data_IF_629184577001
#
_entry.id   IF_629184577001
#
_cell.length_a   1.000
_cell.length_b   1.000
_cell.length_c   1.000
_cell.angle_alpha   90.00
_cell.angle_beta   90.00
_cell.angle_gamma   90.00
#
_symmetry.space_group_name_H-M   'P 1'
#
loop_
_entity.id
_entity.type
_entity.pdbx_description
1 polymer ?
#
# COMPACT_ATOMS: atom_id res chain seq x y z
N UNK A 1 -29.39 4.04 -51.19
CA UNK A 1 -28.39 3.67 -50.44
C UNK A 1 -28.02 3.54 -49.42
N UNK A 2 -28.06 2.76 -48.82
CA UNK A 2 -27.85 2.26 -47.34
C UNK A 2 -26.72 2.05 -46.82
N UNK A 3 -25.33 1.82 -47.10
CA UNK A 3 -24.34 0.83 -46.65
C UNK A 3 -22.83 2.28 -45.74
N UNK A 4 -22.93 3.25 -45.63
CA UNK A 4 -22.19 3.90 -44.93
C UNK A 4 -22.06 3.59 -43.45
N UNK A 5 -23.19 3.15 -42.54
CA UNK A 5 -22.73 2.90 -41.39
C UNK A 5 -21.71 2.30 -40.83
N UNK A 6 -21.36 0.92 -41.25
CA UNK A 6 -20.74 0.06 -40.87
C UNK A 6 -19.31 -0.46 -40.59
N UNK A 7 -18.56 1.25 -41.56
CA UNK A 7 -17.45 1.60 -42.25
C UNK A 7 -16.51 1.96 -41.04
N UNK A 8 -16.81 1.37 -39.74
CA UNK A 8 -15.48 1.69 -38.70
C UNK A 8 -15.45 0.91 -36.95
N UNK A 9 -16.13 -0.27 -36.97
CA UNK A 9 -16.09 -0.85 -35.92
C UNK A 9 -15.06 -1.27 -35.43
N UNK A 10 -14.16 -1.78 -36.26
CA UNK A 10 -12.95 -1.83 -36.05
C UNK A 10 -11.88 -1.17 -35.81
N UNK A 11 -11.89 0.08 -36.57
CA UNK A 11 -11.34 1.29 -36.01
C UNK A 11 -11.88 2.17 -34.56
N UNK A 12 -13.16 2.10 -34.34
CA UNK A 12 -13.48 1.88 -32.38
C UNK A 12 -13.10 1.36 -31.36
N UNK A 13 -12.83 -0.04 -32.12
CA UNK A 13 -12.16 -0.82 -31.36
C UNK A 13 -10.91 -0.92 -31.10
N UNK A 14 -9.74 -0.79 -31.76
CA UNK A 14 -8.25 0.21 -31.64
C UNK A 14 -8.55 0.60 -30.57
N UNK A 15 -9.08 1.97 -31.22
CA UNK A 15 -9.19 3.26 -29.99
C UNK A 15 -9.92 2.98 -28.85
N UNK A 16 -10.65 2.11 -28.85
CA UNK A 16 -10.85 1.93 -26.83
C UNK A 16 -9.93 0.51 -26.49
N UNK A 17 -9.36 -0.06 -27.00
CA UNK A 17 -8.40 -1.10 -26.75
C UNK A 17 -7.15 0.00 -26.40
N UNK A 18 -6.82 0.47 -27.26
CA UNK A 18 -5.65 1.83 -27.01
C UNK A 18 -5.78 2.73 -25.78
N UNK A 19 -7.12 2.88 -25.52
CA UNK A 19 -7.33 3.73 -23.93
C UNK A 19 -7.55 3.10 -23.14
N UNK A 20 -8.03 1.54 -23.07
CA UNK A 20 -7.80 0.41 -22.01
C UNK A 20 -6.40 0.40 -21.55
N UNK A 21 -5.38 0.30 -22.94
CA UNK A 21 -3.74 0.05 -22.46
C UNK A 21 -3.26 1.45 -21.90
N UNK A 22 -3.47 2.60 -22.55
CA UNK A 22 -3.27 3.74 -21.85
C UNK A 22 -3.51 3.96 -20.22
N UNK A 23 -4.46 3.55 -19.69
CA UNK A 23 -5.68 3.46 -18.51
C UNK A 23 -4.62 2.60 -17.49
N UNK A 24 -4.39 1.32 -17.92
CA UNK A 24 -3.82 0.27 -17.34
C UNK A 24 -2.03 0.96 -17.22
N UNK A 25 -1.86 1.68 -18.18
CA UNK A 25 0.06 2.02 -18.09
C UNK A 25 -0.39 3.13 -16.57
N UNK A 26 -1.24 4.24 -16.84
CA UNK A 26 -1.46 4.98 -15.96
C UNK A 26 -1.49 4.40 -14.66
N UNK A 27 -2.14 3.55 -14.08
CA UNK A 27 -2.93 2.75 -12.92
C UNK A 27 -1.56 2.24 -12.65
N UNK A 28 -1.04 1.55 -13.56
CA UNK A 28 0.17 1.03 -13.11
C UNK A 28 1.64 1.78 -12.18
N UNK A 29 2.02 2.98 -13.48
CA UNK A 29 2.92 4.39 -12.92
C UNK A 29 2.03 4.68 -11.63
N UNK A 30 0.67 4.74 -11.34
CA UNK A 30 0.52 5.42 -10.15
C UNK A 30 1.03 4.74 -8.93
N UNK A 31 0.66 3.68 -9.04
CA UNK A 31 0.52 2.46 -8.08
C UNK A 31 2.22 2.45 -7.77
N UNK A 32 2.70 2.27 -8.98
CA UNK A 32 4.56 2.36 -8.38
C UNK A 32 4.60 3.74 -8.11
N UNK A 33 4.35 4.97 -8.45
CA UNK A 33 4.70 5.82 -7.76
C UNK A 33 4.78 6.45 -6.23
N UNK A 34 3.36 5.90 -6.05
CA UNK A 34 2.86 5.86 -4.96
C UNK A 34 3.42 4.83 -3.75
N UNK A 35 3.97 3.67 -4.35
CA UNK A 35 4.07 2.94 -3.75
C UNK A 35 5.92 2.22 -3.63
N UNK A 36 6.30 2.88 -4.29
CA UNK A 36 8.00 2.02 -4.50
C UNK A 36 8.52 2.98 -3.59
N UNK A 37 8.98 3.02 -3.31
CA UNK A 37 10.31 3.43 -1.71
C UNK A 37 10.63 5.20 -2.20
N UNK A 38 9.48 5.98 -3.13
CA UNK A 38 10.01 7.32 -2.98
C UNK A 38 9.18 8.22 -2.10
N UNK A 39 8.06 7.56 -1.52
CA UNK A 39 7.22 8.26 -0.20
C UNK A 39 7.90 7.90 0.95
N UNK A 40 8.20 6.74 0.85
CA UNK A 40 8.88 5.87 2.37
C UNK A 40 10.49 6.90 2.55
N UNK A 41 11.21 7.02 1.81
CA UNK A 41 12.12 8.26 1.35
C UNK A 41 11.92 9.03 2.05
N UNK A 42 10.99 9.73 1.25
CA UNK A 42 10.29 11.33 2.24
C UNK A 42 9.89 10.84 3.48
N UNK A 43 9.22 10.36 3.38
CA UNK A 43 8.90 10.49 5.26
C UNK A 43 9.92 10.26 5.60
N UNK A 44 10.74 9.46 5.32
CA UNK A 44 12.55 9.32 6.23
C UNK A 44 12.90 10.66 6.56
N UNK A 45 12.97 11.27 5.25
CA UNK A 45 13.67 12.82 4.95
C UNK A 45 12.52 13.94 6.24
N UNK A 46 11.16 13.58 6.07
CA UNK A 46 10.42 14.86 6.87
C UNK A 46 10.50 14.48 7.75
N UNK A 47 10.16 13.72 8.37
CA UNK A 47 9.98 12.98 10.06
C UNK A 47 11.28 11.98 10.13
N UNK A 48 12.54 12.75 11.14
CA UNK A 48 13.72 11.24 10.85
C UNK A 48 13.42 10.87 12.22
N UNK A 49 13.12 9.28 11.66
CA UNK A 49 13.11 8.72 13.02
C UNK A 49 14.28 8.96 13.99
N UNK A 50 13.80 9.07 15.72
CA UNK A 50 15.21 9.07 16.43
C UNK A 50 16.00 8.14 16.46
N UNK A 51 17.30 8.48 16.58
CA UNK A 51 18.36 7.21 16.66
C UNK A 51 17.80 6.31 17.22
N UNK A 52 18.26 5.04 16.86
CA UNK A 52 18.25 3.83 17.35
C UNK A 52 18.71 3.96 18.85
N UNK A 53 18.32 3.40 19.30
CA UNK A 53 18.98 3.06 21.08
C UNK A 53 19.17 1.68 21.43
N UNK A 54 20.70 1.32 21.39
CA UNK A 54 20.83 0.10 21.33
C UNK A 54 20.36 -0.83 22.63
N UNK A 55 19.54 -0.23 23.34
CA UNK A 55 18.91 -1.05 24.41
C UNK A 55 17.26 -1.43 23.68
N UNK A 56 17.09 -1.22 22.84
CA UNK A 56 15.60 -1.33 22.09
C UNK A 56 15.83 -1.73 20.49
N UNK A 57 15.47 -3.31 20.17
CA UNK A 57 15.30 -4.15 19.42
C UNK A 57 14.10 -4.50 18.89
N UNK A 58 13.74 -3.99 17.50
CA UNK A 58 12.49 -3.54 17.05
C UNK A 58 12.25 -5.22 16.20
N UNK A 59 11.56 -5.61 16.42
CA UNK A 59 11.26 -7.08 15.63
C UNK A 59 9.84 -7.10 14.98
N UNK A 60 9.91 -6.64 14.03
CA UNK A 60 8.91 -6.79 12.90
C UNK A 60 8.50 -8.24 12.47
N UNK A 61 7.45 -8.43 12.95
CA UNK A 61 6.78 -9.85 11.97
C UNK A 61 5.69 -9.70 11.31
N UNK A 62 5.73 -10.20 10.27
CA UNK A 62 4.32 -10.27 9.13
C UNK A 62 3.32 -10.64 9.91
N UNK A 63 2.23 -10.77 9.00
CA UNK A 63 0.83 -11.39 9.37
C UNK A 63 0.69 -12.65 9.18
N UNK A 64 1.65 -13.33 8.18
CA UNK A 64 1.27 -14.53 7.81
C UNK A 64 2.49 -15.25 8.36
N UNK A 65 3.81 -14.59 8.83
CA UNK A 65 4.57 -15.28 10.53
C UNK A 65 3.94 -15.59 11.40
N UNK A 66 3.08 -14.36 11.76
CA UNK A 66 2.39 -14.82 13.01
C UNK A 66 1.31 -15.59 13.18
N UNK A 67 0.82 -15.50 12.14
CA UNK A 67 -0.67 -16.98 12.19
C UNK A 67 0.38 -18.47 12.50
N UNK A 68 1.10 -18.10 11.84
CA UNK A 68 2.13 -19.89 11.59
C UNK A 68 2.83 -19.86 13.04
N UNK A 69 2.87 -18.67 13.90
CA UNK A 69 3.63 -18.79 15.02
C UNK A 69 2.38 -19.19 16.17
N UNK A 70 1.19 -19.81 15.37
CA UNK A 70 -0.05 -20.04 16.56
C UNK A 70 -0.63 -18.54 17.20
N UNK A 71 -0.56 -17.27 16.56
CA UNK A 71 -1.23 -16.32 16.88
C UNK A 71 -1.79 -16.26 18.43
N UNK A 72 -0.54 -16.09 19.41
CA UNK A 72 -0.95 -15.47 20.91
C UNK A 72 0.57 -15.29 20.83
N UNK A 73 0.69 -13.94 21.88
CA UNK A 73 -0.20 -12.78 21.61
C UNK A 73 0.52 -11.83 21.23
N UNK A 74 1.02 -11.81 20.22
CA UNK A 74 1.56 -10.52 19.26
C UNK A 74 0.66 -10.04 17.96
N UNK A 75 -0.19 -10.68 18.22
CA UNK A 75 -1.15 -9.98 16.90
C UNK A 75 -2.85 -9.90 17.72
N UNK A 76 -2.86 -9.96 19.07
CA UNK A 76 -4.12 -9.72 19.96
C UNK A 76 -4.40 -8.35 19.51
N UNK A 77 -5.35 -7.85 18.84
CA UNK A 77 -5.65 -6.61 19.01
C UNK A 77 -5.94 -5.70 20.06
N UNK A 78 -6.83 -6.79 20.83
CA UNK A 78 -7.22 -6.44 22.10
C UNK A 78 -5.71 -5.93 23.38
N UNK A 79 -4.94 -6.86 22.76
CA UNK A 79 -3.73 -6.28 23.54
C UNK A 79 -2.72 -5.31 23.15
N UNK A 80 -2.60 -5.05 21.67
CA UNK A 80 -2.25 -3.71 21.61
C UNK A 80 -3.19 -2.34 22.13
N UNK A 81 -4.25 -2.59 21.86
CA UNK A 81 -5.28 -1.43 22.56
C UNK A 81 -5.03 -1.34 23.60
N UNK A 82 -4.35 -2.49 25.09
CA UNK A 82 -4.46 -2.59 26.52
C UNK A 82 -3.31 -1.75 26.41
N UNK A 83 -2.15 -2.06 25.94
CA UNK A 83 -0.50 -1.22 26.29
C UNK A 83 -0.98 0.58 25.49
N UNK A 84 -1.75 0.57 24.39
CA UNK A 84 -1.69 1.84 24.29
C UNK A 84 -2.90 2.38 25.22
N UNK A 85 -3.87 1.73 25.75
CA UNK A 85 -4.56 2.63 26.76
C UNK A 85 -3.70 3.02 28.06
N UNK A 86 -2.57 1.71 28.37
CA UNK A 86 -1.75 1.99 29.66
C UNK A 86 -0.95 3.35 29.36
N UNK A 87 -0.13 3.02 28.10
CA UNK A 87 0.91 4.02 28.15
C UNK A 87 0.67 5.66 28.03
N UNK A 88 -0.94 5.60 27.65
CA UNK A 88 -1.61 6.94 27.23
C UNK A 88 -2.22 7.36 29.12
N UNK A 89 -2.06 6.57 29.57
CA UNK A 89 -2.66 6.67 31.13
C UNK A 89 -1.58 7.15 32.22
N UNK A 90 0.04 7.22 31.44
CA UNK A 90 0.89 7.52 31.94
C UNK A 90 1.85 8.73 31.92
N UNK A 91 1.06 9.40 30.52
CA UNK A 91 1.69 10.62 30.31
C UNK A 91 0.12 11.29 29.55
N UNK A 92 -0.89 11.75 30.70
CA UNK A 92 -1.91 12.26 29.48
C UNK A 92 -2.10 13.55 29.29
#
# INVERSE_FOLDING_TARGET
>A
MVRDRVGNWRLSWRFALAGLVAGLLVIALAQTGLTAGTFDAAQDRLFPAPAPDPRITLVAIDQKSANALGGYPLVSNAYHAHVINYLMSLNP
#
